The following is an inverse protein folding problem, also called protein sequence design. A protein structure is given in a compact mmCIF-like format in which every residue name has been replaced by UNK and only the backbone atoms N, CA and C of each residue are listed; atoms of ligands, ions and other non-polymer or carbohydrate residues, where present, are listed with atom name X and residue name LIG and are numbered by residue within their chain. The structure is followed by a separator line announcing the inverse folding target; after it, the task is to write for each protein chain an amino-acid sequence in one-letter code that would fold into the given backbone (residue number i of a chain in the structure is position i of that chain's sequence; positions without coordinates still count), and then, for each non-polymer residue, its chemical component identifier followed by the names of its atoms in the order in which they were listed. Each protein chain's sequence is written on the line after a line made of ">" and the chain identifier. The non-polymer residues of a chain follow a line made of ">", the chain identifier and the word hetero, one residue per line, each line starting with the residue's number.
data_IF_132963158554
#
_entry.id   IF_132963158554
#
_cell.length_a   1.000
_cell.length_b   1.000
_cell.length_c   1.000
_cell.angle_alpha   90.00
_cell.angle_beta   90.00
_cell.angle_gamma   90.00
#
_symmetry.space_group_name_H-M   'P 1'
#
loop_
_entity.id
_entity.type
_entity.pdbx_description
1 polymer ?
#
# COMPACT_ATOMS: atom_id res chain seq x y z
N UNK A 1 -5.93 11.20 -4.10
CA UNK A 1 -5.97 12.43 -3.99
C UNK A 1 -5.70 13.19 -4.86
N UNK A 2 -6.54 14.13 -4.84
CA UNK A 2 -6.18 15.11 -5.82
C UNK A 2 -5.84 16.27 -5.44
N UNK A 3 -4.71 16.77 -5.27
CA UNK A 3 -4.29 17.87 -5.28
C UNK A 3 -4.76 19.29 -5.42
N UNK A 4 -5.72 19.88 -5.16
CA UNK A 4 -6.60 20.96 -4.85
C UNK A 4 -5.22 21.88 -5.28
N UNK A 5 -5.74 22.34 -6.90
CA UNK A 5 -4.68 23.34 -7.33
C UNK A 5 -4.67 24.77 -7.14
N UNK A 6 -5.18 24.76 -5.77
CA UNK A 6 -5.55 26.27 -5.02
C UNK A 6 -4.22 27.00 -4.29
N UNK A 7 -2.71 25.92 -4.37
CA UNK A 7 -1.96 26.95 -3.45
C UNK A 7 -0.63 26.92 -3.98
N UNK A 8 -0.62 26.55 -5.73
CA UNK A 8 0.46 26.74 -6.42
C UNK A 8 0.80 28.44 -6.83
N UNK A 9 0.14 29.32 -7.05
CA UNK A 9 0.12 30.72 -8.10
C UNK A 9 1.24 31.61 -7.53
N UNK A 10 1.34 32.00 -6.13
CA UNK A 10 2.49 32.24 -5.60
C UNK A 10 3.73 31.81 -4.85
N UNK A 11 4.19 31.20 -5.31
CA UNK A 11 5.33 29.98 -4.91
C UNK A 11 6.65 30.38 -5.34
N UNK A 12 7.51 31.00 -4.35
CA UNK A 12 8.83 31.75 -5.18
C UNK A 12 9.47 30.44 -5.44
N UNK A 13 10.46 30.54 -6.54
CA UNK A 13 11.33 29.68 -7.53
C UNK A 13 11.78 28.84 -6.67
N UNK A 14 12.27 29.00 -5.73
CA UNK A 14 13.39 27.76 -4.67
C UNK A 14 12.87 27.33 -3.09
N UNK A 15 11.63 26.67 -3.28
CA UNK A 15 10.90 25.66 -2.81
C UNK A 15 11.56 24.22 -3.06
N UNK A 16 12.74 24.21 -2.94
CA UNK A 16 13.15 23.20 -2.95
C UNK A 16 12.48 22.12 -1.89
N UNK A 17 11.18 20.91 -2.57
CA UNK A 17 10.71 19.76 -1.80
C UNK A 17 12.29 18.90 -2.08
N UNK A 18 12.81 18.94 -2.49
CA UNK A 18 14.01 17.96 -2.73
C UNK A 18 15.10 17.73 -1.46
N UNK A 19 14.84 18.60 0.02
CA UNK A 19 15.34 18.53 1.05
C UNK A 19 14.75 16.92 1.69
N UNK A 20 15.62 15.64 1.86
CA UNK A 20 15.53 14.25 2.32
C UNK A 20 14.75 14.68 3.04
N UNK A 21 14.57 15.47 4.76
CA UNK A 21 13.73 15.64 5.72
C UNK A 21 12.48 15.91 4.86
N UNK A 22 12.22 16.90 4.05
CA UNK A 22 11.03 17.33 3.50
C UNK A 22 10.43 16.84 2.71
N UNK A 23 10.91 15.76 1.97
CA UNK A 23 10.26 14.44 1.35
C UNK A 23 9.77 13.18 2.36
N UNK A 24 10.53 13.13 3.19
CA UNK A 24 10.39 12.05 4.53
C UNK A 24 8.77 12.39 5.05
N UNK A 25 8.90 13.84 5.59
CA UNK A 25 7.16 14.01 6.06
C UNK A 25 6.30 14.05 4.89
N UNK A 26 6.41 14.24 3.99
CA UNK A 26 5.73 14.08 2.72
C UNK A 26 4.75 12.66 2.70
N UNK A 27 5.84 11.82 2.53
CA UNK A 27 6.01 10.73 2.56
C UNK A 27 5.05 9.76 3.26
N UNK A 28 5.30 10.31 4.65
CA UNK A 28 4.86 10.09 5.86
C UNK A 28 3.23 10.63 6.23
N UNK A 29 3.20 11.56 6.03
CA UNK A 29 1.79 12.24 5.81
C UNK A 29 0.99 11.75 5.03
N UNK A 30 1.18 11.51 3.56
CA UNK A 30 0.87 10.49 2.39
C UNK A 30 0.29 9.39 2.64
N UNK A 31 1.13 8.21 3.57
CA UNK A 31 0.99 6.85 4.23
C UNK A 31 -0.54 7.35 5.42
N UNK A 32 -0.25 8.06 5.98
CA UNK A 32 -0.99 7.99 7.06
C UNK A 32 -2.36 8.76 6.96
N UNK A 33 -2.84 9.57 5.68
CA UNK A 33 -3.56 9.99 5.32
C UNK A 33 -4.42 8.51 4.34
N UNK A 34 -3.36 8.20 3.64
CA UNK A 34 -4.07 7.13 2.42
C UNK A 34 -4.44 5.77 3.28
N UNK A 35 -3.82 5.25 4.80
CA UNK A 35 -4.32 4.33 5.87
C UNK A 35 -5.46 4.69 6.40
N UNK A 36 -5.97 6.25 6.98
CA UNK A 36 -6.80 6.34 7.54
C UNK A 36 -8.18 6.47 6.58
N UNK A 37 -7.97 6.91 4.94
CA UNK A 37 -8.83 6.69 4.23
C UNK A 37 -9.57 5.08 4.05
N UNK A 38 -8.26 4.38 4.12
CA UNK A 38 -9.05 2.77 4.30
C UNK A 38 -8.94 2.31 5.49
N UNK A 39 -8.50 2.59 6.11
CA UNK A 39 -9.68 2.26 7.41
C UNK A 39 -11.04 2.52 7.55
N UNK A 40 -11.20 3.77 7.60
CA UNK A 40 -12.86 4.47 7.57
C UNK A 40 -13.51 3.65 6.05
N UNK A 41 -12.81 3.49 5.10
CA UNK A 41 -14.02 3.08 4.02
C UNK A 41 -14.09 1.16 4.40
N UNK A 42 -13.10 0.71 5.03
CA UNK A 42 -13.68 -0.75 5.80
C UNK A 42 -14.54 -0.46 6.91
N UNK A 43 -13.96 0.33 7.18
CA UNK A 43 -15.13 0.67 9.10
C UNK A 43 -14.83 -1.12 9.49
N UNK A 44 -16.54 -1.39 9.92
CA UNK A 44 -16.36 -2.86 10.64
C UNK A 44 -17.18 -3.32 9.38
N UNK A 45 -16.72 -3.24 7.91
CA UNK A 45 -17.28 -4.72 7.45
C UNK A 45 -16.14 -5.89 7.22
N UNK A 46 -16.40 -6.84 6.72
CA UNK A 46 -15.51 -7.79 6.49
C UNK A 46 -14.28 -7.60 5.29
N UNK A 47 -13.14 -7.50 5.16
CA UNK A 47 -12.30 -7.23 3.71
C UNK A 47 -11.42 -9.13 4.05
N UNK A 48 -10.96 -8.93 2.43
CA UNK A 48 -9.66 -10.41 2.53
C UNK A 48 -8.39 -9.94 2.18
N UNK A 49 -7.47 -10.02 2.43
CA UNK A 49 -5.97 -10.15 1.95
C UNK A 49 -5.83 -10.73 1.21
N UNK A 50 -5.54 -10.60 -0.38
CA UNK A 50 -4.84 -11.63 -1.90
C UNK A 50 -3.26 -11.16 -1.63
N UNK A 51 -2.63 -12.65 -1.58
CA UNK A 51 -1.21 -12.46 -1.68
C UNK A 51 -1.08 -12.92 -3.40
N UNK A 52 -0.61 -12.21 -3.83
CA UNK A 52 -0.28 -12.50 -5.63
C UNK A 52 1.20 -12.59 -5.68
N UNK A 53 1.88 -14.07 -6.06
CA UNK A 53 3.46 -14.35 -6.32
C UNK A 53 3.31 -13.64 -8.27
N UNK A 54 4.54 -13.08 -8.71
CA UNK A 54 4.97 -12.41 -9.89
C UNK A 54 6.48 -12.59 -9.93
N UNK A 55 6.70 -12.65 -11.11
CA UNK A 55 8.07 -12.74 -11.44
C UNK A 55 8.62 -11.42 -12.06
N UNK A 56 9.58 -10.51 -11.51
CA UNK A 56 9.78 -9.61 -12.02
C UNK A 56 11.03 -9.83 -13.18
N UNK A 57 11.32 -9.11 -14.35
CA UNK A 57 12.17 -8.82 -15.33
C UNK A 57 13.47 -9.67 -15.00
N UNK A 58 14.35 -10.08 -13.62
CA UNK A 58 15.41 -10.53 -13.10
C UNK A 58 15.22 -11.65 -12.61
N UNK A 59 13.47 -12.30 -12.93
CA UNK A 59 13.31 -13.72 -12.53
C UNK A 59 13.25 -14.32 -11.06
N UNK A 60 12.92 -12.52 -9.97
CA UNK A 60 12.98 -12.87 -9.07
C UNK A 60 11.64 -12.86 -8.54
N UNK A 61 11.47 -13.40 -7.60
CA UNK A 61 10.00 -13.79 -7.12
C UNK A 61 9.81 -12.52 -6.19
N UNK A 62 8.31 -12.07 -6.64
CA UNK A 62 7.96 -10.96 -5.59
C UNK A 62 6.26 -11.49 -5.59
N UNK A 63 6.16 -10.72 -4.40
CA UNK A 63 4.97 -11.08 -3.84
C UNK A 63 4.04 -9.71 -3.45
N UNK A 64 2.69 -9.41 -3.89
CA UNK A 64 2.26 -8.33 -3.93
C UNK A 64 0.84 -8.77 -2.74
N UNK A 65 0.46 -7.73 -2.63
CA UNK A 65 -0.14 -7.84 -1.21
C UNK A 65 -1.20 -7.15 -1.61
N UNK A 66 -2.74 -7.38 -1.39
CA UNK A 66 -3.75 -6.57 -1.58
C UNK A 66 -4.46 -6.84 -0.80
N UNK A 67 -5.34 -5.32 -0.08
CA UNK A 67 -6.51 -5.68 0.62
C UNK A 67 -8.04 -5.48 -0.70
N UNK A 68 -8.80 -6.61 -0.24
CA UNK A 68 -10.04 -6.47 -0.95
C UNK A 68 -11.31 -6.31 0.20
N UNK A 69 -12.42 -5.57 -0.32
CA UNK A 69 -13.55 -5.22 0.91
C UNK A 69 -14.12 -4.83 0.42
N UNK A 70 -15.83 -4.94 0.40
CA UNK A 70 -16.80 -4.50 -0.07
C UNK A 70 -17.15 -3.14 0.70
N UNK A 71 -17.24 -1.43 0.07
CA UNK A 71 -17.37 -0.52 0.55
C UNK A 71 -18.79 -0.50 0.67
N UNK A 72 -19.37 0.57 1.50
CA UNK A 72 -20.79 0.71 2.16
C UNK A 72 -21.74 0.96 0.61
N UNK A 73 -21.12 0.96 -0.54
CA UNK A 73 -22.02 1.22 -1.94
C UNK A 73 -22.48 0.01 -2.43
N UNK A 74 -21.72 -1.10 -1.71
CA UNK A 74 -21.99 -2.67 -2.19
C UNK A 74 -21.06 -2.83 -3.43
N UNK A 75 -19.87 -1.64 -3.55
CA UNK A 75 -18.98 -1.91 -4.67
C UNK A 75 -17.45 -2.74 -4.02
N UNK A 76 -17.24 -3.66 -4.66
CA UNK A 76 -15.66 -4.18 -4.07
C UNK A 76 -14.72 -3.63 -4.79
N UNK A 77 -13.85 -3.09 -3.46
CA UNK A 77 -12.55 -2.00 -3.62
C UNK A 77 -11.34 -2.96 -3.54
N UNK A 78 -10.81 -3.05 -4.11
CA UNK A 78 -9.07 -3.48 -4.40
C UNK A 78 -8.56 -2.44 -3.62
N UNK A 79 -7.28 -2.45 -2.67
CA UNK A 79 -6.39 -1.66 -2.13
C UNK A 79 -5.02 -2.47 -2.36
N UNK A 80 -4.04 -1.76 -3.43
CA UNK A 80 -2.49 -2.16 -3.30
C UNK A 80 -2.14 -2.29 -2.11
N UNK A 81 -1.48 -2.98 -1.04
CA UNK A 81 -0.33 -2.59 0.14
C UNK A 81 0.81 -2.73 0.06
N UNK A 82 1.21 -3.52 -0.29
CA UNK A 82 3.25 -3.81 -0.84
C UNK A 82 3.23 -4.67 -1.64
N UNK A 83 4.59 -4.53 -2.23
CA UNK A 83 5.42 -5.85 -2.67
C UNK A 83 6.81 -6.19 -2.13
N UNK A 84 6.96 -7.31 -1.08
CA UNK A 84 7.68 -8.30 -1.06
C UNK A 84 8.66 -9.23 -1.73
N UNK A 85 9.53 -8.71 -1.64
CA UNK A 85 10.77 -9.21 -2.19
C UNK A 85 10.91 -11.18 -1.99
N UNK A 86 10.86 -11.86 -2.39
CA UNK A 86 10.74 -13.40 -1.58
C UNK A 86 12.37 -13.72 -1.84
N UNK A 87 12.91 -13.78 -1.29
CA UNK A 87 14.52 -14.76 -1.48
C UNK A 87 14.42 -15.98 -2.11
N UNK A 88 14.59 -16.41 -3.62
CA UNK A 88 15.32 -18.02 -4.19
C UNK A 88 14.71 -18.89 -2.90
N UNK A 89 15.82 -18.62 -1.70
CA UNK A 89 16.31 -20.18 -0.69
C UNK A 89 14.70 -20.37 0.05
N UNK A 90 13.83 -19.44 0.54
CA UNK A 90 12.79 -19.71 1.27
C UNK A 90 11.38 -19.98 1.06
N UNK A 91 11.57 -19.77 -0.71
CA UNK A 91 9.95 -20.11 -1.14
C UNK A 91 9.08 -21.10 -0.34
N UNK A 92 9.02 -22.38 0.25
CA UNK A 92 8.50 -23.15 0.82
C UNK A 92 8.20 -22.44 1.99
N UNK A 93 8.79 -22.16 2.94
CA UNK A 93 8.56 -21.79 4.33
C UNK A 93 8.27 -20.16 4.41
N UNK A 94 8.85 -19.47 3.55
CA UNK A 94 7.91 -18.09 3.20
C UNK A 94 6.27 -18.28 2.89
N UNK A 95 6.13 -19.18 2.09
CA UNK A 95 4.50 -19.41 1.64
C UNK A 95 3.77 -20.03 2.89
N UNK A 96 4.10 -20.90 3.72
CA UNK A 96 3.69 -20.89 4.97
C UNK A 96 3.44 -19.99 5.69
N UNK A 97 4.65 -19.26 6.45
CA UNK A 97 4.57 -18.67 7.45
C UNK A 97 3.78 -17.04 6.78
N UNK A 98 3.72 -16.61 5.44
CA UNK A 98 2.97 -15.98 4.90
C UNK A 98 1.25 -16.32 4.76
N UNK A 99 1.10 -17.39 4.71
CA UNK A 99 -0.40 -17.92 4.82
C UNK A 99 -0.58 -18.08 6.43
N UNK A 100 0.07 -18.49 7.11
CA UNK A 100 -0.24 -18.16 8.65
C UNK A 100 -0.11 -16.57 9.18
N UNK A 101 0.65 -15.87 8.54
CA UNK A 101 0.13 -14.19 9.01
C UNK A 101 -1.13 -13.99 8.25
N UNK A 102 -1.32 -14.14 7.18
CA UNK A 102 -2.59 -13.95 6.31
C UNK A 102 -3.86 -14.45 7.58
N UNK A 103 -3.62 -15.71 8.01
CA UNK A 103 -5.09 -16.23 9.13
C UNK A 103 -4.70 -15.29 10.11
N UNK A 104 -3.48 -15.02 10.78
CA UNK A 104 -3.64 -14.00 11.88
C UNK A 104 -4.21 -12.70 12.20
N UNK A 105 -4.16 -12.21 10.54
CA UNK A 105 -5.22 -10.88 10.69
C UNK A 105 -6.68 -11.42 10.32
N UNK A 106 -6.89 -12.69 10.00
CA UNK A 106 -7.93 -12.68 10.11
C UNK A 106 -8.94 -13.14 11.56
#
# INVERSE_FOLDING_TARGET
>A
MMIRNATLKNVPNNLKLISPNIQKEIVHASVVETINIIINDISDVLFSILVDESRDVSIKEQMSDVLRYVNHNGHVIERFIDIVYVPLPQLFQSRLQLMNYSLDII
#
